data_IF_362174634234
#
_entry.id   IF_362174634234
#
_cell.length_a   1.000
_cell.length_b   1.000
_cell.length_c   1.000
_cell.angle_alpha   90.00
_cell.angle_beta   90.00
_cell.angle_gamma   90.00
#
_symmetry.space_group_name_H-M   'P 1'
#
loop_
_entity.id
_entity.type
_entity.pdbx_description
1 polymer ?
#
# COMPACT_ATOMS: atom_id res chain seq x y z
N UNK A 1 -15.80 45.02 78.04
CA UNK A 1 -14.87 45.10 76.87
C UNK A 1 -15.10 43.69 75.68
N UNK A 2 -15.64 43.43 74.90
CA UNK A 2 -16.30 41.89 74.53
C UNK A 2 -15.64 41.52 73.88
N UNK A 3 -14.94 40.20 73.75
CA UNK A 3 -14.20 39.53 72.91
C UNK A 3 -14.67 39.24 71.69
N UNK A 4 -14.04 39.48 70.33
CA UNK A 4 -14.10 39.37 69.07
C UNK A 4 -13.59 37.96 68.90
N UNK A 5 -14.17 37.18 68.72
CA UNK A 5 -13.78 35.61 67.87
C UNK A 5 -14.30 36.04 66.42
N UNK A 6 -12.42 35.44 65.78
CA UNK A 6 -12.66 35.30 64.68
C UNK A 6 -13.29 33.54 63.89
N UNK A 7 -13.83 34.02 63.08
CA UNK A 7 -14.44 32.42 61.95
C UNK A 7 -13.30 31.67 61.48
N UNK A 8 -13.16 30.52 61.27
CA UNK A 8 -11.88 29.74 60.82
C UNK A 8 -12.36 29.93 58.90
N UNK A 9 -11.57 30.50 58.88
CA UNK A 9 -11.49 30.58 57.28
C UNK A 9 -11.82 28.84 56.61
N UNK A 10 -13.19 28.89 56.18
CA UNK A 10 -13.11 27.39 55.24
C UNK A 10 -12.37 27.49 54.20
N UNK A 11 -11.22 26.30 53.79
CA UNK A 11 -10.57 26.20 52.85
C UNK A 11 -11.68 25.61 51.76
N UNK A 12 -11.83 26.36 50.36
CA UNK A 12 -12.64 26.34 49.63
C UNK A 12 -12.83 25.15 49.39
N UNK A 13 -14.61 25.35 48.93
CA UNK A 13 -15.08 23.90 48.73
C UNK A 13 -15.12 23.50 46.65
N UNK A 14 -14.30 24.24 46.68
CA UNK A 14 -13.76 23.90 44.84
C UNK A 14 -13.13 22.84 44.69
N UNK A 15 -11.51 23.04 45.88
CA UNK A 15 -10.73 21.92 45.58
C UNK A 15 -11.57 20.68 45.59
N UNK A 16 -12.05 20.40 46.41
CA UNK A 16 -13.36 19.61 46.87
C UNK A 16 -13.79 18.55 45.56
N UNK A 17 -14.32 19.47 44.74
CA UNK A 17 -15.19 19.24 43.77
C UNK A 17 -14.42 18.67 42.58
N UNK A 18 -13.24 19.15 42.35
CA UNK A 18 -12.50 18.61 41.54
C UNK A 18 -12.08 17.22 41.53
N UNK A 19 -11.80 16.37 42.95
CA UNK A 19 -11.50 15.21 42.97
C UNK A 19 -12.36 14.05 43.44
N UNK A 20 -13.59 15.12 42.74
CA UNK A 20 -14.93 13.71 43.03
C UNK A 20 -15.49 13.81 41.28
N UNK A 21 -14.81 14.13 40.46
CA UNK A 21 -15.51 14.10 39.34
C UNK A 21 -14.98 13.21 38.32
N UNK A 22 -13.36 12.83 38.39
CA UNK A 22 -12.80 12.06 37.96
C UNK A 22 -13.37 10.32 37.92
N UNK A 23 -14.09 10.40 37.58
CA UNK A 23 -14.20 8.87 37.44
C UNK A 23 -13.67 7.50 36.51
N UNK A 24 -12.63 7.28 37.76
CA UNK A 24 -11.62 6.45 37.07
C UNK A 24 -12.10 5.43 36.12
N UNK A 25 -11.50 5.58 35.28
CA UNK A 25 -11.76 4.35 34.42
C UNK A 25 -11.93 3.14 34.54
N UNK A 26 -12.91 2.37 34.17
CA UNK A 26 -12.90 0.44 34.52
C UNK A 26 -11.63 -0.16 33.93
N UNK A 27 -10.89 -0.89 35.04
CA UNK A 27 -9.34 -1.96 34.91
C UNK A 27 -9.58 -2.18 33.59
N UNK A 28 -10.83 -3.23 32.69
CA UNK A 28 -10.72 -3.62 31.96
C UNK A 28 -10.52 -2.63 30.82
N UNK A 29 -11.15 -1.91 30.85
CA UNK A 29 -10.94 -0.65 29.45
C UNK A 29 -9.70 -0.14 29.50
N UNK A 30 -9.41 0.37 30.72
CA UNK A 30 -8.12 0.56 30.63
C UNK A 30 -6.52 -0.56 30.09
N UNK A 31 -6.92 -1.58 30.53
CA UNK A 31 -6.27 -3.02 30.06
C UNK A 31 -5.99 -3.10 28.39
N UNK A 32 -7.45 -2.97 28.18
CA UNK A 32 -7.79 -3.58 26.44
C UNK A 32 -7.08 -2.14 26.00
N UNK A 33 -7.41 -0.71 26.25
CA UNK A 33 -7.06 -0.10 25.75
C UNK A 33 -5.23 0.13 25.61
N UNK A 34 -4.70 -0.25 26.67
CA UNK A 34 -3.34 -0.43 26.82
C UNK A 34 -2.81 -1.56 25.25
N UNK A 35 -3.06 -2.68 25.75
CA UNK A 35 -3.05 -3.67 25.10
C UNK A 35 -3.47 -3.53 23.35
N UNK A 36 -4.65 -2.94 23.58
CA UNK A 36 -4.77 -2.81 21.56
C UNK A 36 -3.92 -1.72 21.13
N UNK A 37 -3.49 -0.99 21.20
CA UNK A 37 -2.70 0.16 21.51
C UNK A 37 -1.73 -0.45 20.82
N UNK A 38 -0.80 -1.11 21.72
CA UNK A 38 0.20 -2.22 21.29
C UNK A 38 0.23 -2.87 20.24
N UNK A 39 -0.54 -3.77 20.30
CA UNK A 39 -0.63 -4.44 19.04
C UNK A 39 -0.80 -3.64 17.81
N UNK A 40 -1.68 -2.88 17.64
CA UNK A 40 -1.75 -1.48 16.69
C UNK A 40 -0.65 -1.09 16.23
N UNK A 41 0.62 -1.07 17.10
CA UNK A 41 2.21 -0.55 16.58
C UNK A 41 2.69 -2.16 15.86
N UNK A 42 2.22 -3.42 15.96
CA UNK A 42 2.52 -4.19 16.02
C UNK A 42 3.34 -4.41 14.71
N UNK A 43 5.12 -4.87 14.74
CA UNK A 43 5.96 -4.64 13.54
C UNK A 43 5.26 -4.84 11.90
N UNK A 44 4.92 -4.06 10.85
CA UNK A 44 4.49 -4.29 9.30
C UNK A 44 5.70 -4.62 8.83
N UNK A 45 5.04 -4.34 7.42
CA UNK A 45 6.51 -4.35 6.38
C UNK A 45 6.56 -2.80 6.48
N UNK A 46 6.12 -1.97 6.25
CA UNK A 46 6.27 -0.38 6.50
C UNK A 46 6.02 0.58 7.87
N UNK A 47 7.09 1.59 7.60
CA UNK A 47 6.87 2.28 8.54
C UNK A 47 5.11 3.36 8.50
N UNK A 48 4.30 3.67 8.71
CA UNK A 48 3.10 4.10 8.79
C UNK A 48 3.14 5.64 8.84
N UNK A 49 2.23 6.60 8.18
CA UNK A 49 2.02 7.70 8.20
C UNK A 49 1.04 7.83 9.84
N UNK A 50 1.24 8.86 10.22
CA UNK A 50 0.46 9.44 11.14
C UNK A 50 -0.83 9.31 11.18
N UNK A 51 -1.68 9.29 9.46
CA UNK A 51 -3.40 9.31 9.56
C UNK A 51 -3.27 8.19 9.43
N UNK A 52 -2.55 7.08 8.82
CA UNK A 52 -2.93 5.21 8.69
C UNK A 52 -2.65 4.74 9.78
N UNK A 53 -1.98 4.97 10.61
CA UNK A 53 -1.19 4.68 12.50
C UNK A 53 -2.26 4.82 12.97
N UNK A 54 -3.23 6.18 13.03
CA UNK A 54 -4.08 6.77 13.61
C UNK A 54 -5.80 5.84 13.22
N UNK A 55 -6.06 5.77 12.07
CA UNK A 55 -6.62 4.88 11.78
C UNK A 55 -6.68 3.46 12.00
N UNK A 56 -5.44 2.83 12.12
CA UNK A 56 -5.16 1.50 12.47
C UNK A 56 -5.62 1.13 13.99
N UNK A 57 -4.57 2.18 14.65
CA UNK A 57 -5.27 2.43 16.41
C UNK A 57 -6.38 2.52 16.68
N UNK A 58 -7.31 3.29 16.21
CA UNK A 58 -9.01 3.82 16.18
C UNK A 58 -9.42 1.97 15.94
N UNK A 59 -9.01 1.35 14.85
CA UNK A 59 -9.67 0.19 14.33
C UNK A 59 -9.98 -0.89 15.89
N UNK A 60 -8.62 -1.27 16.11
CA UNK A 60 -8.25 -2.02 16.86
C UNK A 60 -8.59 -1.68 18.41
N UNK A 61 -8.63 -0.09 18.74
CA UNK A 61 -9.17 0.13 20.01
C UNK A 61 -10.73 0.13 20.11
N UNK A 62 -11.29 0.61 19.02
CA UNK A 62 -12.84 0.50 18.75
C UNK A 62 -13.13 -0.93 18.83
N UNK A 63 -12.79 -1.24 18.19
CA UNK A 63 -13.27 -3.10 18.12
C UNK A 63 -13.23 -3.68 19.22
N UNK A 64 -11.57 -3.63 19.83
CA UNK A 64 -11.78 -4.53 20.78
C UNK A 64 -12.76 -4.42 22.27
N UNK A 65 -12.49 -2.99 22.45
CA UNK A 65 -13.93 -2.48 23.51
C UNK A 65 -15.24 -2.63 22.82
N UNK A 66 -15.27 -2.72 21.64
CA UNK A 66 -16.76 -3.54 21.12
C UNK A 66 -17.04 -4.78 21.97
N UNK A 67 -16.44 -5.79 21.38
CA UNK A 67 -16.25 -6.68 21.53
C UNK A 67 -16.10 -7.43 23.56
N UNK A 68 -15.31 -6.55 24.00
CA UNK A 68 -15.13 -6.52 25.56
C UNK A 68 -16.37 -6.27 26.20
N UNK A 69 -17.13 -5.45 25.70
CA UNK A 69 -18.54 -4.63 26.14
C UNK A 69 -19.18 -6.12 25.77
N UNK A 70 -19.70 -6.54 24.95
CA UNK A 70 -20.50 -7.44 24.18
C UNK A 70 -20.39 -8.57 25.45
N UNK A 71 -19.07 -9.33 25.52
CA UNK A 71 -18.89 -10.32 26.44
C UNK A 71 -18.80 -10.27 27.92
N UNK A 72 -18.47 -8.98 28.36
CA UNK A 72 -19.04 -8.65 29.65
C UNK A 72 -20.19 -9.00 30.31
N UNK A 73 -20.98 -10.14 30.12
CA UNK A 73 -22.27 -10.66 30.95
C UNK A 73 -22.22 -10.82 32.17
N UNK A 74 -21.05 -11.38 32.67
CA UNK A 74 -21.06 -11.73 34.03
C UNK A 74 -19.64 -11.59 35.13
N UNK A 75 -18.53 -11.11 34.50
CA UNK A 75 -17.15 -11.07 35.56
C UNK A 75 -17.55 -9.21 37.27
N UNK A 76 -16.68 -10.24 37.70
CA UNK A 76 -16.31 -9.30 39.19
C UNK A 76 -16.33 -8.30 38.86
N UNK A 77 -16.65 -7.19 39.64
CA UNK A 77 -16.29 -5.71 39.14
C UNK A 77 -14.54 -5.31 39.99
N UNK A 78 -13.33 -5.02 39.49
CA UNK A 78 -12.02 -4.32 40.07
C UNK A 78 -12.30 -3.28 40.78
N UNK A 79 -12.86 -2.85 41.69
CA UNK A 79 -12.93 -1.36 42.39
C UNK A 79 -12.16 -1.34 43.60
N UNK A 80 -11.59 -0.03 44.26
CA UNK A 80 -10.80 0.53 44.98
C UNK A 80 -9.44 0.78 44.69
N UNK A 81 -8.17 0.42 45.46
CA UNK A 81 -7.05 0.32 45.32
C UNK A 81 -6.18 -0.40 44.36
N UNK A 82 -6.81 -1.88 43.96
CA UNK A 82 -6.77 -2.60 42.83
C UNK A 82 -7.05 -1.90 41.67
N UNK A 83 -7.80 -1.34 41.24
CA UNK A 83 -8.39 -0.58 40.25
C UNK A 83 -7.68 0.86 39.73
N UNK A 84 -7.05 1.18 40.90
CA UNK A 84 -6.00 2.13 40.85
C UNK A 84 -4.86 1.87 39.96
N UNK A 85 -3.94 0.73 40.93
CA UNK A 85 -2.74 0.15 40.19
C UNK A 85 -3.24 -0.58 39.34
N UNK A 86 -4.70 -0.90 38.48
CA UNK A 86 -4.32 -1.34 37.30
C UNK A 86 -4.73 0.03 36.48
N UNK A 87 -5.14 0.68 36.48
CA UNK A 87 -5.55 1.92 35.50
C UNK A 87 -3.88 2.61 35.30
N UNK A 88 -2.95 2.62 36.68
CA UNK A 88 -1.92 3.63 36.44
C UNK A 88 -0.87 2.51 36.05
N UNK A 89 -1.09 1.10 35.86
CA UNK A 89 0.01 -0.05 35.42
C UNK A 89 -0.63 0.34 33.50
N UNK A 90 -1.65 0.07 33.21
CA UNK A 90 -2.27 0.31 32.10
C UNK A 90 -1.88 1.86 31.33
N UNK A 91 -1.82 2.86 31.95
CA UNK A 91 -1.25 4.48 31.72
C UNK A 91 0.53 3.70 31.23
N UNK A 92 0.81 3.25 32.05
CA UNK A 92 2.96 3.46 32.15
C UNK A 92 2.89 2.26 31.15
N UNK A 93 2.53 1.01 30.86
CA UNK A 93 2.38 0.46 30.09
C UNK A 93 2.36 0.93 28.50
N UNK A 94 0.85 1.78 27.93
CA UNK A 94 0.73 2.54 26.85
C UNK A 94 1.65 3.49 26.33
N UNK A 95 2.45 4.26 27.72
CA UNK A 95 3.36 5.39 27.48
C UNK A 95 4.71 4.41 27.28
N UNK A 96 4.85 3.26 27.71
CA UNK A 96 6.16 2.45 27.25
C UNK A 96 6.15 1.57 25.37
N UNK A 97 4.50 1.54 25.25
CA UNK A 97 4.30 0.96 23.84
C UNK A 97 4.53 2.40 22.99
N UNK A 98 3.78 3.43 23.40
CA UNK A 98 4.29 4.61 22.41
C UNK A 98 5.62 4.99 22.27
N UNK A 99 6.48 4.89 23.08
CA UNK A 99 8.26 5.06 23.18
C UNK A 99 8.33 4.10 22.47
N UNK A 100 8.13 2.91 22.44
CA UNK A 100 9.05 1.76 21.49
C UNK A 100 8.41 1.65 20.38
N UNK A 101 7.29 1.98 19.74
CA UNK A 101 6.42 2.68 18.59
C UNK A 101 7.19 3.60 18.01
N UNK A 102 7.62 4.75 19.05
CA UNK A 102 8.19 5.73 18.52
C UNK A 102 9.90 5.14 17.77
N UNK A 103 10.52 4.59 18.52
CA UNK A 103 11.70 4.33 18.43
C UNK A 103 11.65 3.09 17.44
N UNK A 104 10.60 2.10 16.95
CA UNK A 104 10.91 1.22 15.91
C UNK A 104 10.54 1.95 14.70
N UNK A 105 9.30 3.02 14.45
CA UNK A 105 8.85 3.60 13.76
C UNK A 105 9.94 4.23 13.01
N UNK A 106 10.70 5.24 13.96
CA UNK A 106 11.96 5.96 13.27
C UNK A 106 13.62 4.89 12.82
N UNK A 107 13.59 4.00 13.25
CA UNK A 107 14.44 2.92 13.01
C UNK A 107 13.75 2.39 11.32
N UNK A 108 12.91 2.27 11.46
CA UNK A 108 12.32 1.77 9.82
C UNK A 108 12.22 2.62 8.70
N UNK A 109 11.92 3.97 9.11
CA UNK A 109 11.70 5.28 8.57
C UNK A 109 13.47 5.74 7.92
N UNK A 110 14.28 5.53 8.93
CA UNK A 110 15.50 5.32 8.60
C UNK A 110 16.44 4.63 7.67
N UNK A 111 16.21 3.32 7.85
CA UNK A 111 16.27 2.45 6.73
C UNK A 111 16.10 2.98 5.27
N UNK A 112 14.92 3.32 5.02
CA UNK A 112 13.93 3.78 3.59
C UNK A 112 14.43 5.20 3.15
N UNK A 113 15.41 5.75 4.04
CA UNK A 113 15.31 7.15 3.83
C UNK A 113 14.61 8.92 4.09
N UNK A 114 13.82 8.10 5.13
CA UNK A 114 11.99 9.04 5.16
C UNK A 114 12.20 9.59 6.64
N UNK A 115 11.88 11.40 6.40
CA UNK A 115 12.11 11.71 7.47
C UNK A 115 11.94 11.24 8.94
N UNK A 116 12.04 11.45 10.18
CA UNK A 116 11.65 11.10 11.27
C UNK A 116 10.33 11.49 12.45
N UNK A 117 9.55 10.81 12.77
CA UNK A 117 8.62 11.19 13.56
C UNK A 117 9.08 12.31 14.19
N UNK A 118 8.40 13.21 14.28
CA UNK A 118 8.27 14.64 15.14
C UNK A 118 6.65 14.11 16.24
N UNK A 119 6.76 15.31 17.28
CA UNK A 119 5.66 15.13 18.45
C UNK A 119 4.70 15.98 17.87
N UNK A 120 4.32 16.31 16.95
CA UNK A 120 3.23 17.01 15.75
C UNK A 120 2.97 15.59 15.20
N UNK A 121 4.11 14.97 14.28
CA UNK A 121 2.97 13.44 13.78
C UNK A 121 2.21 12.74 14.97
N UNK A 122 3.14 12.86 16.05
CA UNK A 122 2.07 12.08 17.30
C UNK A 122 0.49 12.73 18.00
N UNK A 123 0.75 14.04 17.54
CA UNK A 123 -0.25 15.08 17.74
C UNK A 123 -1.43 14.69 16.82
N UNK A 124 -0.85 14.38 15.22
CA UNK A 124 -1.84 14.40 14.15
C UNK A 124 -2.47 12.25 14.53
N UNK A 125 -1.68 11.87 14.67
CA UNK A 125 -1.70 10.47 14.79
C UNK A 125 -3.19 10.54 16.25
N UNK A 126 -3.20 11.42 17.08
CA UNK A 126 -4.14 11.48 18.22
C UNK A 126 -5.59 12.07 17.89
N UNK A 127 -5.11 13.07 17.00
CA UNK A 127 -6.36 13.57 16.25
C UNK A 127 -7.76 12.67 15.46
N UNK A 128 -6.26 12.01 14.86
CA UNK A 128 -6.85 11.08 13.88
C UNK A 128 -7.65 10.04 15.03
N UNK A 129 -7.13 9.57 15.66
CA UNK A 129 -8.30 8.58 16.47
C UNK A 129 -9.29 9.29 16.93
N UNK A 130 -8.88 10.55 17.64
CA UNK A 130 -10.09 10.98 18.31
C UNK A 130 -11.18 11.54 17.14
N UNK A 131 -11.08 12.11 15.93
CA UNK A 131 -11.96 12.50 14.61
C UNK A 131 -13.02 11.20 14.70
N UNK A 132 -12.11 9.75 14.26
CA UNK A 132 -13.01 8.64 14.44
C UNK A 132 -13.33 8.51 15.11
N UNK A 133 -13.30 8.76 16.52
CA UNK A 133 -14.31 8.14 17.92
C UNK A 133 -15.34 9.21 17.79
N UNK A 134 -15.35 10.58 17.15
CA UNK A 134 -16.76 11.66 17.26
C UNK A 134 -17.35 11.08 16.31
N UNK A 135 -17.05 11.08 15.04
CA UNK A 135 -17.50 10.36 13.93
C UNK A 135 -18.19 9.20 14.29
N UNK A 136 -17.93 7.87 15.15
CA UNK A 136 -18.51 7.36 15.75
C UNK A 136 -19.68 7.54 16.37
N UNK A 137 -19.50 8.17 17.14
CA UNK A 137 -20.27 9.17 18.32
C UNK A 137 -21.78 9.66 17.06
N UNK A 138 -21.23 10.57 16.68
CA UNK A 138 -21.88 11.06 15.68
C UNK A 138 -23.36 10.20 15.03
N UNK A 139 -23.08 9.12 13.99
CA UNK A 139 -23.53 8.24 13.39
C UNK A 139 -24.36 7.26 14.62
N UNK A 140 -23.88 7.05 15.11
CA UNK A 140 -24.40 6.84 16.44
C UNK A 140 -25.92 7.40 16.79
N UNK A 141 -25.80 8.38 17.27
CA UNK A 141 -26.59 9.45 17.68
C UNK A 141 -27.51 9.37 16.80
N UNK A 142 -27.27 10.24 15.30
CA UNK A 142 -28.03 9.72 14.47
C UNK A 142 -28.77 8.87 14.09
N UNK A 143 -28.21 7.93 14.27
CA UNK A 143 -29.00 6.53 13.82
C UNK A 143 -30.04 6.20 14.95
N UNK A 144 -29.90 6.59 16.22
CA UNK A 144 -31.06 6.22 17.55
C UNK A 144 -32.10 7.35 17.40
N UNK A 145 -31.52 8.57 16.66
CA UNK A 145 -32.71 9.71 16.85
C UNK A 145 -33.62 9.34 15.71
N UNK A 146 -33.37 8.60 14.10
CA UNK A 146 -33.75 8.83 13.49
C UNK A 146 -34.07 9.77 12.55
N UNK A 147 -32.91 10.48 12.97
CA UNK A 147 -33.07 11.86 12.50
C UNK A 147 -32.53 12.57 11.27
N UNK A 148 -33.21 13.24 10.06
CA UNK A 148 -33.12 13.17 8.73
C UNK A 148 -32.04 14.30 8.71
N UNK A 149 -30.81 14.31 9.61
CA UNK A 149 -30.19 15.35 10.12
C UNK A 149 -28.20 14.26 9.79
N UNK A 150 -28.23 13.78 8.45
CA UNK A 150 -27.25 12.88 8.31
C UNK A 150 -25.79 14.24 7.46
N UNK A 151 -26.71 15.32 7.60
CA UNK A 151 -26.06 16.42 6.80
C UNK A 151 -24.91 17.25 7.63
N UNK A 152 -25.22 17.63 8.64
CA UNK A 152 -24.42 17.92 9.81
C UNK A 152 -23.49 16.63 10.30
N UNK A 153 -23.56 16.00 10.04
CA UNK A 153 -22.78 14.39 10.28
C UNK A 153 -21.21 14.43 9.09
N UNK A 154 -22.06 14.32 8.02
CA UNK A 154 -21.11 14.58 6.51
C UNK A 154 -20.49 15.74 6.97
N UNK A 155 -20.89 16.80 6.99
CA UNK A 155 -20.29 18.49 7.01
C UNK A 155 -19.51 18.50 8.01
N UNK A 156 -19.40 17.87 9.55
CA UNK A 156 -18.28 17.55 10.37
C UNK A 156 -17.07 16.45 9.96
N UNK A 157 -18.04 15.41 9.55
CA UNK A 157 -16.61 14.66 8.78
C UNK A 157 -15.91 15.17 7.34
N UNK A 158 -16.28 15.87 6.68
CA UNK A 158 -15.69 16.54 5.92
C UNK A 158 -14.61 17.51 5.91
N UNK A 159 -15.11 18.66 7.27
CA UNK A 159 -14.75 19.68 7.66
C UNK A 159 -13.17 18.82 8.57
N UNK A 160 -13.58 17.44 8.93
CA UNK A 160 -12.49 17.00 9.76
C UNK A 160 -11.55 17.04 8.27
N UNK A 161 -11.30 15.80 7.41
CA UNK A 161 -10.88 15.27 6.43
C UNK A 161 -10.41 16.47 5.53
N UNK A 162 -10.73 17.89 5.97
CA UNK A 162 -10.09 18.89 5.27
C UNK A 162 -9.22 19.22 6.22
N UNK A 163 -9.53 18.76 7.66
CA UNK A 163 -8.40 19.82 8.67
C UNK A 163 -7.13 18.35 8.83
N UNK A 164 -6.68 17.26 8.10
CA UNK A 164 -6.01 17.01 7.96
C UNK A 164 -4.66 17.72 7.51
N UNK A 165 -3.91 17.90 8.07
CA UNK A 165 -2.83 18.69 7.61
C UNK A 165 -2.52 18.33 6.57
N UNK A 166 -1.97 18.81 5.68
CA UNK A 166 -1.49 18.97 4.27
C UNK A 166 0.23 18.55 5.05
N UNK A 167 0.31 17.20 5.65
CA UNK A 167 2.16 16.73 5.49
C UNK A 167 2.18 16.77 4.24
N UNK A 168 3.41 16.82 3.12
CA UNK A 168 3.37 16.57 2.17
C UNK A 168 3.46 15.97 2.19
N UNK A 169 2.21 14.59 0.81
CA UNK A 169 2.43 13.25 0.53
C UNK A 169 4.02 13.91 -0.37
N UNK A 170 4.97 13.13 0.03
CA UNK A 170 6.40 13.35 -0.94
C UNK A 170 5.71 12.69 -1.95
N UNK A 171 4.39 13.20 -2.73
CA UNK A 171 4.45 13.19 -4.68
C UNK A 171 6.02 13.81 -4.66
N UNK A 172 7.09 13.08 -4.56
CA UNK A 172 8.38 13.03 -5.53
C UNK A 172 7.60 12.91 -6.81
N UNK A 173 7.39 13.83 -7.70
CA UNK A 173 8.10 15.30 -7.55
C UNK A 173 8.34 15.06 -9.47
N UNK A 174 7.51 15.43 -10.50
CA UNK A 174 8.05 15.01 -11.53
C UNK A 174 6.67 15.80 -12.21
N UNK A 175 6.81 16.89 -12.66
CA UNK A 175 6.00 17.93 -13.61
C UNK A 175 6.45 17.24 -14.94
N UNK A 176 5.74 16.63 -15.25
CA UNK A 176 5.44 15.81 -17.04
C UNK A 176 4.26 15.28 -17.67
N UNK A 177 4.30 15.31 -18.65
CA UNK A 177 2.60 15.57 -19.49
C UNK A 177 2.27 13.97 -19.19
N UNK A 178 0.75 13.97 -18.82
CA UNK A 178 0.26 12.79 -18.07
C UNK A 178 0.62 11.42 -17.62
N UNK A 179 0.26 11.94 -16.34
CA UNK A 179 1.59 10.95 -15.34
C UNK A 179 0.98 9.21 -15.16
N UNK A 180 0.47 8.58 -16.45
CA UNK A 180 0.09 7.23 -16.43
C UNK A 180 0.51 6.70 -17.57
N UNK A 181 0.88 7.32 -18.42
CA UNK A 181 1.28 6.49 -19.66
C UNK A 181 2.99 7.50 -20.50
N UNK A 182 3.88 6.90 -19.75
CA UNK A 182 5.13 7.73 -20.27
C UNK A 182 5.83 6.50 -21.67
N UNK A 183 5.30 5.40 -22.01
CA UNK A 183 5.52 5.12 -23.68
C UNK A 183 4.92 5.56 -24.37
N UNK A 184 4.28 6.74 -23.94
CA UNK A 184 3.55 7.43 -25.09
C UNK A 184 4.33 8.85 -25.40
N UNK A 185 5.48 9.40 -24.39
CA UNK A 185 6.51 10.18 -24.56
C UNK A 185 7.17 10.18 -25.39
N UNK A 186 8.20 11.15 -25.92
CA UNK A 186 9.35 11.14 -26.96
C UNK A 186 10.17 10.37 -26.24
N UNK A 187 11.72 9.48 -25.96
CA UNK A 187 13.01 9.08 -26.08
C UNK A 187 13.67 10.02 -26.05
N UNK A 188 14.28 10.33 -24.56
CA UNK A 188 15.24 11.34 -25.15
C UNK A 188 16.65 11.05 -25.75
N UNK A 189 16.72 9.66 -25.66
CA UNK A 189 17.69 8.61 -26.44
C UNK A 189 17.98 8.71 -27.49
N UNK A 190 16.30 8.27 -28.05
CA UNK A 190 16.00 8.01 -29.31
C UNK A 190 15.69 6.73 -29.46
N UNK A 191 15.19 6.10 -28.12
CA UNK A 191 14.76 4.55 -27.80
C UNK A 191 13.15 4.68 -28.50
N UNK A 192 13.00 3.68 -29.07
CA UNK A 192 11.00 3.18 -29.57
C UNK A 192 10.48 2.90 -28.10
N UNK A 193 9.18 4.28 -28.24
CA UNK A 193 8.58 3.51 -27.20
C UNK A 193 6.55 3.77 -27.89
N UNK A 194 6.27 2.90 -27.61
CA UNK A 194 5.01 2.28 -28.16
C UNK A 194 3.57 2.26 -27.65
N UNK A 195 3.26 2.69 -27.21
CA UNK A 195 1.82 2.12 -26.50
C UNK A 195 0.35 2.33 -26.73
N UNK A 196 -0.38 1.27 -27.03
CA UNK A 196 -1.81 1.44 -27.17
C UNK A 196 -3.20 1.63 -26.00
N UNK A 197 -3.23 2.86 -26.07
CA UNK A 197 -4.83 2.89 -24.59
C UNK A 197 -5.81 2.17 -25.52
N UNK A 198 -6.84 2.17 -24.59
CA UNK A 198 -8.32 1.56 -24.93
C UNK A 198 -8.72 2.37 -25.62
N UNK A 199 -9.79 1.97 -26.62
CA UNK A 199 -10.23 3.10 -27.52
C UNK A 199 -11.90 2.49 -27.76
N UNK A 200 -12.88 3.08 -27.17
CA UNK A 200 -14.47 2.65 -27.30
C UNK A 200 -14.52 0.95 -27.30
N UNK A 201 -15.06 0.68 -28.12
CA UNK A 201 -15.82 -0.82 -28.00
C UNK A 201 -14.15 -1.84 -29.24
N UNK A 202 -13.20 -1.68 -28.71
CA UNK A 202 -12.15 -2.45 -29.59
C UNK A 202 -11.89 -3.97 -28.65
N UNK A 203 -11.88 -4.90 -29.44
CA UNK A 203 -11.66 -5.97 -28.80
C UNK A 203 -9.90 -5.79 -28.39
N UNK A 204 -9.89 -7.04 -27.22
CA UNK A 204 -8.24 -6.94 -26.67
C UNK A 204 -7.47 -7.88 -28.29
N UNK A 205 -7.94 -7.81 -28.99
CA UNK A 205 -7.08 -8.63 -30.07
C UNK A 205 -6.38 -7.36 -31.10
N UNK A 206 -7.93 -6.91 -31.36
CA UNK A 206 -7.67 -5.67 -32.14
C UNK A 206 -6.13 -4.78 -31.56
N UNK A 207 -6.50 -4.35 -30.14
CA UNK A 207 -5.54 -4.11 -29.81
C UNK A 207 -4.44 -3.81 -29.51
N UNK A 208 -4.25 -5.59 -29.24
CA UNK A 208 -2.57 -5.73 -28.90
C UNK A 208 -1.93 -5.80 -30.97
N UNK A 209 -3.00 -5.94 -31.86
CA UNK A 209 -2.26 -6.02 -33.32
C UNK A 209 -2.20 -4.38 -33.50
N UNK A 210 -2.97 -3.54 -32.80
CA UNK A 210 -2.96 -2.21 -33.25
C UNK A 210 -1.52 -1.87 -32.25
N UNK A 211 -0.82 -2.15 -31.26
CA UNK A 211 -0.21 -1.88 -30.61
C UNK A 211 1.61 -2.26 -31.20
N UNK A 212 1.25 -4.01 -32.20
CA UNK A 212 2.13 -4.44 -32.46
C UNK A 212 2.32 -3.56 -33.86
N UNK A 213 1.55 -3.32 -34.87
CA UNK A 213 1.76 -2.12 -35.91
C UNK A 213 2.18 -0.62 -36.05
N UNK A 214 2.03 -0.41 -34.49
CA UNK A 214 2.72 0.87 -33.94
C UNK A 214 4.21 0.48 -33.84
N UNK A 215 4.23 -0.24 -33.01
CA UNK A 215 5.67 -1.12 -33.03
C UNK A 215 6.54 -1.13 -34.33
N UNK A 216 6.05 -1.82 -35.22
CA UNK A 216 6.69 -1.92 -36.71
C UNK A 216 7.03 -0.63 -37.12
N UNK A 217 5.65 0.19 -37.43
CA UNK A 217 5.70 1.46 -37.74
C UNK A 217 6.75 2.70 -37.35
N UNK A 218 6.76 2.72 -35.59
CA UNK A 218 8.03 3.29 -34.92
C UNK A 218 9.24 2.46 -35.68
N UNK A 219 9.61 1.63 -36.15
CA UNK A 219 11.01 1.12 -36.51
C UNK A 219 11.42 0.28 -35.26
N UNK A 220 10.45 0.15 -34.37
CA UNK A 220 10.62 -1.05 -33.15
C UNK A 220 11.52 -2.47 -33.42
N UNK A 221 11.47 -3.05 -34.68
CA UNK A 221 11.64 -4.08 -35.20
C UNK A 221 13.36 -4.04 -35.59
N UNK A 222 14.22 -2.67 -35.77
CA UNK A 222 15.44 -2.35 -36.33
C UNK A 222 16.24 -2.12 -34.77
N UNK A 223 15.51 -2.32 -33.87
CA UNK A 223 16.27 -1.99 -32.51
C UNK A 223 16.54 -4.08 -32.56
N UNK A 224 17.83 -4.40 -31.29
CA UNK A 224 18.32 -4.88 -31.21
C UNK A 224 17.33 -5.99 -30.14
N UNK A 225 16.57 -5.01 -29.63
CA UNK A 225 15.51 -5.94 -28.32
C UNK A 225 14.05 -5.25 -28.62
N UNK A 226 13.34 -5.73 -28.31
CA UNK A 226 12.13 -5.86 -28.25
C UNK A 226 11.69 -6.06 -26.67
N UNK A 227 11.24 -4.97 -25.65
CA UNK A 227 10.65 -5.33 -24.26
C UNK A 227 8.88 -4.96 -24.25
N UNK A 228 8.18 -6.16 -23.69
CA UNK A 228 7.03 -6.30 -24.01
C UNK A 228 6.62 -5.74 -21.93
N UNK A 229 6.29 -4.58 -22.82
CA UNK A 229 6.01 -4.28 -20.86
C UNK A 229 4.37 -4.03 -20.95
N UNK A 230 3.88 -5.80 -19.75
CA UNK A 230 2.72 -5.33 -19.38
C UNK A 230 2.45 -4.31 -17.95
N UNK A 231 1.85 -3.57 -18.41
CA UNK A 231 1.40 -2.29 -17.32
C UNK A 231 0.31 -2.88 -16.25
N UNK A 232 0.03 -2.05 -15.23
CA UNK A 232 -0.27 -2.37 -13.90
C UNK A 232 -1.81 -1.14 -13.94
N UNK A 233 -2.97 -2.08 -13.62
CA UNK A 233 -4.24 -1.78 -13.58
C UNK A 233 -4.88 -1.07 -14.90
N UNK A 234 -4.47 0.22 -14.56
CA UNK A 234 -5.76 1.51 -15.55
C UNK A 234 -4.48 1.31 -16.83
N UNK A 235 -3.68 0.76 -16.79
CA UNK A 235 -2.47 1.05 -18.12
C UNK A 235 -0.92 1.33 -17.84
N UNK A 236 -1.19 1.99 -16.16
CA UNK A 236 0.49 3.06 -15.99
C UNK A 236 1.48 1.28 -16.32
N UNK A 237 3.20 2.15 -16.65
CA UNK A 237 4.09 1.76 -16.58
C UNK A 237 5.04 2.42 -15.77
N UNK A 238 5.49 2.06 -15.24
CA UNK A 238 6.82 2.58 -13.95
C UNK A 238 7.97 3.04 -15.30
N UNK A 239 7.96 4.65 -14.69
CA UNK A 239 9.11 5.58 -15.60
C UNK A 239 10.54 5.31 -15.36
N UNK A 240 10.84 4.64 -14.02
CA UNK A 240 11.79 4.21 -13.52
C UNK A 240 12.68 2.79 -14.40
N UNK A 241 11.58 1.82 -14.99
CA UNK A 241 11.88 0.99 -15.63
C UNK A 241 12.54 1.39 -17.14
N UNK A 242 11.42 2.63 -17.95
CA UNK A 242 11.93 3.21 -18.51
C UNK A 242 12.82 3.62 -18.72
N UNK A 243 13.47 4.62 -18.10
CA UNK A 243 14.38 5.41 -17.39
C UNK A 243 15.82 3.94 -17.58
N UNK A 244 15.28 3.22 -16.66
CA UNK A 244 16.86 2.03 -16.66
C UNK A 244 16.92 1.10 -18.07
N UNK A 245 15.99 1.27 -18.50
CA UNK A 245 16.13 0.33 -19.91
C UNK A 245 17.16 1.35 -21.13
N UNK A 246 16.25 2.84 -21.00
CA UNK A 246 17.59 3.83 -21.65
C UNK A 246 18.30 4.08 -21.58
N UNK A 247 18.60 4.20 -20.22
CA UNK A 247 19.73 4.03 -19.81
C UNK A 247 21.00 3.07 -19.93
N UNK A 248 20.21 1.64 -19.45
CA UNK A 248 21.22 0.58 -19.82
C UNK A 248 21.41 0.18 -21.55
N UNK A 249 20.45 0.37 -22.54
CA UNK A 249 20.58 0.22 -23.88
C UNK A 249 20.52 1.50 -24.64
N UNK A 250 20.22 2.27 -24.50
CA UNK A 250 20.45 3.86 -25.28
C UNK A 250 19.19 3.62 -26.20
N UNK A 251 19.60 3.94 -27.47
CA UNK A 251 18.82 4.11 -28.00
C UNK A 251 18.14 2.84 -29.37
N UNK A 252 19.08 1.61 -28.87
CA UNK A 252 18.71 0.10 -28.75
C UNK A 252 18.04 -0.88 -28.66
N UNK A 253 16.80 0.39 -27.63
CA UNK A 253 15.80 -0.60 -27.67
C UNK A 253 14.22 -0.01 -27.87
N UNK A 254 13.17 -1.35 -27.90
CA UNK A 254 12.01 -0.77 -28.61
C UNK A 254 10.98 -1.21 -27.41
N UNK A 255 10.33 -0.76 -26.66
CA UNK A 255 9.15 -1.01 -25.31
C UNK A 255 7.69 -0.71 -25.78
N UNK A 256 6.94 -1.71 -26.18
CA UNK A 256 5.41 -1.77 -26.15
C UNK A 256 4.75 -2.15 -25.33
N UNK A 257 3.50 -1.26 -25.09
CA UNK A 257 2.64 -1.71 -24.15
C UNK A 257 1.36 -1.20 -24.09
N UNK A 258 0.36 -2.10 -23.94
CA UNK A 258 -1.13 -1.66 -23.81
C UNK A 258 -1.89 -1.89 -23.19
N UNK A 259 -3.19 -0.57 -22.92
CA UNK A 259 -3.94 -0.60 -21.47
C UNK A 259 -4.71 -2.38 -22.02
N UNK A 260 -5.32 -2.68 -20.83
CA UNK A 260 -6.59 -3.86 -20.75
C UNK A 260 -7.58 -3.09 -20.16
N UNK A 261 -7.34 -2.61 -18.99
CA UNK A 261 -8.47 -2.03 -18.37
C UNK A 261 -8.53 -0.41 -18.19
N UNK A 262 -9.46 0.03 -17.66
CA UNK A 262 -9.81 1.11 -17.24
C UNK A 262 -9.86 1.47 -15.47
N UNK A 263 -10.38 0.76 -14.96
CA UNK A 263 -10.08 0.81 -13.39
C UNK A 263 -8.54 0.89 -13.31
N UNK A 264 -8.53 1.80 -11.76
CA UNK A 264 -7.27 1.64 -11.00
C UNK A 264 -6.91 0.27 -10.63
N UNK A 265 -5.42 0.13 -10.20
CA UNK A 265 -4.34 -0.94 -10.06
C UNK A 265 -4.63 -1.69 -9.07
N UNK A 266 -5.03 -1.00 -7.59
CA UNK A 266 -5.59 -2.17 -6.70
C UNK A 266 -7.19 -2.61 -6.97
N UNK A 267 -7.43 -1.80 -7.69
CA UNK A 267 -9.46 -2.57 -8.14
C UNK A 267 -9.20 -3.84 -8.73
N UNK A 268 -7.83 -3.85 -10.03
CA UNK A 268 -7.80 -4.77 -11.32
C UNK A 268 -7.69 -5.58 -10.70
N UNK A 269 -6.50 -5.61 -9.22
CA UNK A 269 -5.93 -6.98 -8.74
C UNK A 269 -6.92 -8.13 -8.51
N UNK A 270 -7.68 -7.01 -7.64
CA UNK A 270 -8.99 -7.72 -7.06
C UNK A 270 -10.21 -8.21 -7.42
N UNK A 271 -10.22 -7.36 -8.95
CA UNK A 271 -11.85 -7.92 -9.45
C UNK A 271 -11.32 -8.35 -10.99
N UNK A 272 -10.16 -8.06 -11.83
CA UNK A 272 -9.53 -7.73 -13.59
C UNK A 272 -8.38 -8.35 -14.01
N UNK A 273 -8.18 -9.69 -12.74
CA UNK A 273 -7.05 -10.76 -13.28
C UNK A 273 -6.51 -11.79 -14.58
N UNK A 274 -7.98 -12.11 -14.73
CA UNK A 274 -8.82 -12.81 -16.49
C UNK A 274 -8.17 -11.58 -17.82
N UNK A 275 -8.96 -10.35 -17.54
CA UNK A 275 -8.54 -9.06 -18.46
C UNK A 275 -7.46 -8.71 -18.73
N UNK A 276 -6.11 -8.48 -17.26
CA UNK A 276 -5.01 -8.49 -17.59
C UNK A 276 -4.42 -9.61 -18.10
N UNK A 277 -4.58 -10.71 -18.15
CA UNK A 277 -4.16 -12.17 -18.61
C UNK A 277 -4.70 -12.16 -20.21
N UNK A 278 -5.35 -12.44 -20.51
CA UNK A 278 -5.88 -12.16 -21.77
C UNK A 278 -5.16 -11.23 -22.39
N UNK A 279 -5.12 -9.78 -22.00
CA UNK A 279 -4.08 -8.85 -22.56
C UNK A 279 -2.85 -9.02 -22.97
N UNK A 280 -2.37 -9.71 -22.17
CA UNK A 280 -0.60 -9.97 -21.93
C UNK A 280 -0.43 -10.74 -23.04
N UNK A 281 -1.10 -12.17 -23.06
CA UNK A 281 -1.32 -13.05 -23.99
C UNK A 281 -1.46 -12.54 -25.43
N UNK A 282 -2.44 -11.64 -25.66
CA UNK A 282 -2.91 -11.11 -26.94
C UNK A 282 -1.88 -10.28 -27.50
N UNK A 283 -1.00 -9.00 -26.69
CA UNK A 283 0.18 -8.56 -27.07
C UNK A 283 0.98 -9.09 -27.37
N UNK A 284 1.54 -10.40 -26.81
CA UNK A 284 2.97 -11.21 -26.62
C UNK A 284 2.27 -12.19 -28.08
N UNK A 285 1.29 -12.68 -28.72
CA UNK A 285 1.36 -13.11 -29.78
C UNK A 285 1.08 -11.90 -31.17
N UNK A 286 0.60 -11.40 -31.01
CA UNK A 286 0.76 -9.97 -31.58
C UNK A 286 2.09 -9.45 -32.30
N UNK A 287 2.86 -9.29 -31.30
CA UNK A 287 4.52 -8.93 -31.50
C UNK A 287 4.77 -10.01 -31.31
N UNK A 288 5.50 -10.95 -31.17
CA UNK A 288 6.00 -12.12 -31.45
C UNK A 288 5.46 -12.84 -33.02
N UNK A 289 4.12 -12.27 -33.32
CA UNK A 289 4.46 -12.88 -34.68
C UNK A 289 4.84 -11.80 -36.00
N UNK A 290 4.89 -11.15 -35.74
CA UNK A 290 5.57 -9.94 -36.09
C UNK A 290 7.46 -9.73 -36.30
N UNK A 291 7.76 -10.31 -35.26
CA UNK A 291 9.48 -10.72 -35.08
C UNK A 291 9.75 -12.14 -36.02
N UNK A 292 8.90 -13.10 -35.71
CA UNK A 292 9.00 -13.98 -36.41
C UNK A 292 8.78 -14.42 -37.69
N UNK A 293 8.21 -13.03 -38.47
CA UNK A 293 7.97 -12.86 -39.66
C UNK A 293 9.26 -12.57 -40.16
N UNK A 294 10.18 -12.07 -39.66
CA UNK A 294 11.35 -11.61 -40.04
C UNK A 294 12.45 -13.28 -40.44
N UNK A 295 13.64 -12.57 -41.20
CA UNK A 295 14.66 -13.82 -41.11
C UNK A 295 15.36 -14.51 -39.79
N UNK A 296 15.78 -15.50 -39.36
CA UNK A 296 16.36 -15.52 -37.96
C UNK A 296 17.47 -14.62 -37.94
N UNK A 297 18.49 -14.46 -38.61
CA UNK A 297 19.31 -13.21 -38.26
C UNK A 297 19.37 -11.82 -38.07
N UNK A 298 17.58 -11.44 -38.79
CA UNK A 298 17.54 -10.31 -38.17
C UNK A 298 16.21 -10.03 -37.23
N UNK A 299 16.11 -11.03 -36.29
CA UNK A 299 14.96 -10.95 -35.21
C UNK A 299 15.31 -10.27 -34.10
N UNK A 300 14.77 -9.15 -33.56
CA UNK A 300 14.96 -8.38 -31.99
C UNK A 300 15.21 -9.46 -31.25
N UNK A 301 15.71 -9.60 -30.30
CA UNK A 301 15.40 -10.19 -28.70
C UNK A 301 14.36 -9.83 -28.28
N UNK A 302 13.39 -10.88 -28.27
CA UNK A 302 11.91 -10.25 -27.30
C UNK A 302 12.29 -10.72 -26.01
N UNK A 303 11.63 -9.37 -25.20
CA UNK A 303 12.04 -9.61 -23.76
C UNK A 303 10.58 -9.31 -23.30
N UNK A 304 10.03 -9.74 -21.94
CA UNK A 304 8.89 -9.68 -20.95
C UNK A 304 9.26 -8.87 -20.09
N UNK A 305 8.82 -7.84 -19.63
CA UNK A 305 8.57 -7.33 -18.21
C UNK A 305 7.48 -7.08 -17.81
N UNK A 306 6.69 -7.40 -16.32
CA UNK A 306 5.96 -6.75 -15.55
C UNK A 306 6.07 -6.62 -14.67
N UNK A 307 5.46 -5.54 -13.58
CA UNK A 307 5.29 -5.18 -12.24
C UNK A 307 4.43 -5.42 -11.91
N UNK A 308 3.81 -5.92 -10.55
CA UNK A 308 2.43 -6.04 -9.83
C UNK A 308 1.20 -6.76 -10.12
N UNK A 309 0.29 -6.63 -10.34
CA UNK A 309 -0.71 -7.19 -11.12
C UNK A 309 0.23 -7.45 -13.20
N UNK A 310 0.95 -6.70 -13.76
CA UNK A 310 1.77 -6.92 -14.62
C UNK A 310 2.41 -8.14 -14.64
N UNK A 311 3.07 -7.97 -13.88
CA UNK A 311 4.19 -9.53 -13.70
C UNK A 311 2.83 -11.19 -13.39
N UNK A 312 1.80 -10.93 -12.60
CA UNK A 312 0.61 -12.26 -12.81
C UNK A 312 1.13 -12.76 -13.89
N UNK A 313 -0.09 -11.23 -14.44
CA UNK A 313 -0.40 -11.04 -16.20
C UNK A 313 0.71 -11.53 -16.87
N UNK A 314 1.74 -11.44 -16.91
CA UNK A 314 3.11 -11.14 -17.87
C UNK A 314 2.99 -13.12 -17.98
N UNK A 315 3.66 -13.94 -16.18
CA UNK A 315 3.86 -15.00 -16.18
C UNK A 315 3.11 -15.88 -16.70
N UNK A 316 1.44 -15.42 -16.53
CA UNK A 316 0.23 -16.45 -17.47
C UNK A 316 0.63 -16.30 -18.43
N UNK A 317 1.24 -15.47 -19.60
CA UNK A 317 1.92 -16.13 -20.72
C UNK A 317 2.40 -17.31 -20.88
N UNK A 318 3.15 -17.74 -19.86
CA UNK A 318 4.15 -19.36 -19.95
C UNK A 318 3.04 -19.98 -19.53
N UNK A 319 2.57 -20.25 -18.10
CA UNK A 319 2.01 -20.85 -17.41
C UNK A 319 0.51 -21.24 -18.33
N UNK A 320 -0.27 -20.57 -19.13
CA UNK A 320 -1.05 -20.65 -19.38
C UNK A 320 -1.30 -21.78 -20.77
N UNK A 321 -2.29 -22.47 -21.27
CA UNK A 321 -1.92 -22.78 -22.35
C UNK A 321 -1.79 -22.47 -23.56
N UNK A 322 -1.22 -23.47 -24.26
CA UNK A 322 -0.07 -22.88 -25.37
C UNK A 322 1.36 -21.91 -24.39
N UNK A 323 1.22 -21.64 -23.36
CA UNK A 323 2.30 -20.96 -22.60
C UNK A 323 4.13 -21.93 -23.13
N UNK A 324 4.31 -23.01 -23.04
CA UNK A 324 5.51 -23.95 -23.25
C UNK A 324 5.92 -23.61 -24.75
N UNK A 325 5.17 -23.73 -26.48
CA UNK A 325 5.45 -22.95 -27.16
C UNK A 325 5.98 -21.70 -26.98
N UNK A 326 5.43 -20.76 -26.37
CA UNK A 326 5.61 -19.29 -25.87
C UNK A 326 7.07 -19.08 -25.37
N UNK A 327 7.40 -19.98 -24.65
CA UNK A 327 9.20 -20.16 -24.09
C UNK A 327 10.19 -19.84 -25.21
N UNK A 328 9.64 -20.70 -26.14
CA UNK A 328 10.93 -20.65 -27.30
C UNK A 328 11.05 -19.37 -28.11
N UNK A 329 9.91 -18.50 -27.55
CA UNK A 329 9.80 -17.42 -28.60
C UNK A 329 10.41 -16.14 -27.68
N UNK A 330 10.69 -16.26 -26.54
CA UNK A 330 11.28 -15.32 -25.70
C UNK A 330 12.71 -15.49 -24.89
N UNK A 331 13.13 -14.13 -25.36
CA UNK A 331 14.74 -14.28 -24.60
C UNK A 331 15.22 -14.12 -23.22
N UNK A 332 14.12 -13.53 -22.92
CA UNK A 332 14.09 -13.49 -20.90
C UNK A 332 12.85 -12.76 -20.74
N UNK A 333 12.81 -13.18 -19.27
CA UNK A 333 11.99 -12.05 -18.79
C UNK A 333 12.12 -11.46 -16.87
N UNK A 334 11.58 -10.26 -16.82
CA UNK A 334 11.98 -9.98 -15.63
C UNK A 334 10.24 -9.35 -15.11
N UNK A 335 10.12 -9.98 -13.99
CA UNK A 335 9.06 -9.50 -13.04
C UNK A 335 9.57 -8.86 -11.61
N UNK A 336 8.48 -8.02 -11.48
CA UNK A 336 9.20 -7.05 -10.38
C UNK A 336 7.49 -6.54 -9.42
N UNK A 337 7.87 -6.98 -8.23
CA UNK A 337 6.62 -7.25 -7.08
C UNK A 337 5.63 -8.15 -7.14
N UNK A 338 6.10 -8.98 -7.78
CA UNK A 338 5.00 -9.93 -8.11
C UNK A 338 4.37 -10.65 -7.24
N UNK A 339 3.17 -10.18 -6.87
CA UNK A 339 2.06 -10.43 -5.54
C UNK A 339 2.35 -12.03 -5.46
N UNK A 340 2.96 -12.39 -3.91
CA UNK A 340 2.83 -14.06 -3.44
C UNK A 340 4.56 -14.26 -3.86
N UNK A 341 5.19 -13.59 -5.18
CA UNK A 341 6.72 -13.91 -5.27
C UNK A 341 6.56 -14.77 -6.38
N UNK A 342 5.25 -15.76 -7.05
CA UNK A 342 5.45 -16.62 -7.89
C UNK A 342 6.55 -16.48 -8.97
N UNK A 343 6.83 -17.30 -9.90
CA UNK A 343 7.84 -17.77 -10.90
C UNK A 343 7.17 -18.50 -11.78
N UNK A 344 7.82 -18.47 -13.56
CA UNK A 344 7.38 -19.03 -14.40
C UNK A 344 8.04 -20.18 -14.79
N UNK A 345 9.58 -20.71 -14.53
CA UNK A 345 10.73 -21.60 -14.43
C UNK A 345 10.98 -21.21 -15.77
N UNK A 346 11.21 -19.95 -16.52
CA UNK A 346 11.71 -19.42 -17.47
C UNK A 346 13.61 -19.91 -17.23
N UNK A 347 14.04 -20.34 -18.41
CA UNK A 347 15.98 -20.41 -18.58
C UNK A 347 16.46 -19.31 -18.26
N UNK A 348 15.86 -18.23 -18.88
CA UNK A 348 16.21 -16.68 -18.28
C UNK A 348 15.10 -15.71 -17.68
N UNK A 349 14.68 -16.08 -16.33
CA UNK A 349 13.60 -15.47 -15.69
C UNK A 349 14.63 -14.64 -14.62
N UNK A 350 14.41 -13.56 -14.43
CA UNK A 350 14.81 -12.71 -13.05
C UNK A 350 13.45 -12.37 -12.24
N UNK A 351 13.37 -12.22 -10.78
CA UNK A 351 12.14 -11.85 -10.19
C UNK A 351 13.26 -10.61 -9.16
N UNK A 352 12.09 -9.16 -9.11
CA UNK A 352 12.92 -8.75 -8.52
C UNK A 352 12.13 -7.59 -7.07
N UNK A 353 12.44 -8.16 -6.38
CA UNK A 353 11.17 -7.24 -5.22
C UNK A 353 12.13 -6.69 -4.09
N UNK A 354 11.48 -6.02 -3.58
CA UNK A 354 11.93 -5.41 -2.25
C UNK A 354 11.86 -6.08 -0.58
N UNK A 355 12.75 -5.84 -0.03
CA UNK A 355 12.18 -7.20 1.58
C UNK A 355 11.23 -6.21 2.10
N UNK A 356 11.23 -5.52 2.28
CA UNK A 356 9.77 -4.39 2.62
C UNK A 356 8.81 -4.72 1.61
N UNK A 357 8.67 -5.34 0.50
CA UNK A 357 7.30 -5.06 -0.53
C UNK A 357 6.31 -5.66 0.18
N UNK A 358 5.30 -4.96 1.20
CA UNK A 358 3.93 -6.14 1.03
C UNK A 358 3.21 -6.86 -0.02
N UNK A 359 3.39 -6.19 -0.80
CA UNK A 359 2.47 -6.71 -2.10
C UNK A 359 2.96 -8.12 -2.61
N UNK A 360 4.65 -8.58 -2.18
CA UNK A 360 5.01 -9.47 -2.48
C UNK A 360 4.61 -10.73 -1.90
N UNK A 361 5.17 -10.09 -0.21
CA UNK A 361 5.13 -11.00 0.87
C UNK A 361 3.80 -10.76 1.74
N UNK A 362 2.64 -10.62 1.59
CA UNK A 362 1.46 -10.65 1.94
C UNK A 362 0.68 -12.25 1.34
N UNK A 363 0.69 -12.88 2.56
CA UNK A 363 -0.01 -13.89 2.01
C UNK A 363 -1.60 -14.23 3.10
N UNK A 364 -2.44 -15.02 2.46
CA UNK A 364 -3.36 -15.44 3.73
C UNK A 364 -3.10 -16.60 4.20
N UNK A 365 -2.46 -17.26 4.42
CA UNK A 365 -1.35 -18.50 4.95
C UNK A 365 -0.90 -17.54 6.13
N UNK A 366 -0.57 -16.25 6.46
CA UNK A 366 0.16 -15.56 7.53
C UNK A 366 -1.57 -15.70 8.81
N UNK A 367 -2.54 -16.25 8.64
CA UNK A 367 -3.05 -16.43 9.53
C UNK A 367 -2.87 -17.95 10.18
N UNK A 368 -2.02 -18.88 9.99
CA UNK A 368 -1.78 -19.71 10.39
C UNK A 368 0.01 -20.56 9.99
N UNK A 369 0.49 -19.27 9.58
CA UNK A 369 2.08 -19.56 9.29
C UNK A 369 2.73 -18.67 9.68
N UNK A 370 4.05 -18.38 9.96
CA UNK A 370 4.68 -17.13 9.82
C UNK A 370 5.34 -16.91 9.02
N UNK A 371 5.75 -15.25 8.46
CA UNK A 371 6.34 -15.41 7.16
C UNK A 371 7.38 -15.94 6.87
N UNK A 372 8.38 -16.36 6.01
CA UNK A 372 9.69 -16.88 5.77
C UNK A 372 10.95 -15.94 6.57
N UNK A 373 10.42 -14.25 6.29
CA UNK A 373 11.53 -13.19 6.69
C UNK A 373 11.74 -13.04 8.20
N UNK A 374 11.30 -13.80 8.84
CA UNK A 374 11.90 -14.40 10.35
C UNK A 374 11.05 -12.57 11.00
N UNK A 375 10.29 -12.13 10.25
CA UNK A 375 9.39 -11.21 11.55
C UNK A 375 8.99 -11.45 12.25
N UNK A 376 8.42 -10.85 13.71
CA UNK A 376 7.53 -11.15 14.24
C UNK A 376 6.32 -11.81 14.25
N UNK A 377 5.45 -12.36 14.36
CA UNK A 377 4.14 -12.97 13.90
C UNK A 377 3.13 -13.86 14.76
N UNK A 378 2.01 -12.32 14.54
CA UNK A 378 0.73 -12.54 15.44
C UNK A 378 -0.55 -12.91 14.30
N UNK A 379 -0.96 -13.68 14.20
CA UNK A 379 -1.40 -14.59 12.93
C UNK A 379 -2.80 -13.37 12.65
N UNK A 380 -3.62 -12.79 13.33
CA UNK A 380 -4.47 -12.05 13.10
C UNK A 380 -3.84 -10.68 12.98
N UNK A 381 -2.83 -10.30 13.82
CA UNK A 381 -2.40 -9.05 14.02
C UNK A 381 -1.78 -8.47 12.73
N UNK A 382 -0.58 -9.73 11.75
CA UNK A 382 0.58 -9.52 11.37
C UNK A 382 -0.39 -9.62 9.66
N UNK A 383 -1.14 -10.04 9.94
CA UNK A 383 -2.25 -9.73 8.31
C UNK A 383 -2.79 -8.61 8.74
N UNK A 384 -3.63 -8.42 9.64
CA UNK A 384 -4.20 -6.84 9.72
C UNK A 384 -3.29 -5.92 9.07
N UNK A 385 -1.80 -5.67 9.75
CA UNK A 385 -0.98 -4.71 9.44
C UNK A 385 -0.40 -5.01 8.08
N UNK A 386 0.22 -6.24 7.69
CA UNK A 386 -0.16 -6.39 6.06
C UNK A 386 -0.65 -5.81 5.32
N UNK A 387 -2.00 -6.28 5.69
CA UNK A 387 -3.14 -5.29 4.89
C UNK A 387 -2.99 -3.96 4.99
N UNK A 388 -2.90 -3.30 6.05
CA UNK A 388 -2.74 -2.10 5.50
C UNK A 388 -1.78 -1.74 5.10
N UNK A 389 -0.12 -1.96 5.08
CA UNK A 389 1.02 -1.45 4.55
C UNK A 389 0.74 -2.14 2.51
N UNK A 390 -0.17 -3.27 2.72
CA UNK A 390 -0.25 -3.56 1.15
C UNK A 390 -1.01 -2.22 0.46
N UNK A 391 -1.82 -1.36 0.97
CA UNK A 391 -2.50 -0.50 0.31
C UNK A 391 -1.81 1.53 0.56
N UNK A 392 -0.96 1.06 1.55
CA UNK A 392 0.07 2.49 1.66
C UNK A 392 1.41 1.60 0.84
N UNK A 393 1.66 0.71 0.10
CA UNK A 393 2.81 0.62 -0.50
C UNK A 393 3.53 0.67 -1.10
N UNK A 394 2.89 2.33 -1.85
CA UNK A 394 3.47 3.14 -2.69
C UNK A 394 3.75 4.33 -2.12
N UNK A 395 3.52 4.70 -0.56
CA UNK A 395 3.40 5.81 0.16
C UNK A 395 5.01 5.95 0.65
N UNK A 396 5.87 5.67 0.41
CA UNK A 396 7.55 5.32 0.24
C UNK A 396 8.18 6.04 -0.69
N UNK A 397 9.66 6.09 -0.27
CA UNK A 397 10.38 6.51 -1.44
C UNK A 397 10.83 5.20 -2.48
N UNK A 398 11.39 5.42 -3.86
CA UNK A 398 12.03 4.39 -4.62
C UNK A 398 13.10 3.19 -3.80
N UNK A 399 12.57 2.23 -4.25
CA UNK A 399 13.68 1.64 -3.38
C UNK A 399 12.94 1.18 -2.30
N UNK A 400 12.00 0.76 -1.36
CA UNK A 400 11.22 0.68 -0.86
C UNK A 400 10.09 0.07 -0.79
N UNK A 401 9.01 -0.59 -0.28
CA UNK A 401 7.71 -0.78 -0.34
C UNK A 401 7.56 -1.45 -1.84
N UNK A 402 6.55 -0.70 -2.54
CA UNK A 402 6.57 -1.16 -4.10
C UNK A 402 6.66 -0.11 -5.19
N UNK A 403 7.95 0.71 -4.65
CA UNK A 403 8.39 1.42 -5.60
C UNK A 403 9.91 1.22 -5.93
N UNK A 404 10.04 0.85 -7.16
CA UNK A 404 11.32 0.09 -7.81
C UNK A 404 12.21 1.39 -8.27
N UNK A 405 13.50 1.10 -8.58
CA UNK A 405 13.86 2.33 -9.17
C UNK A 405 14.67 1.77 -10.82
N UNK A 406 15.37 2.55 -11.16
CA UNK A 406 16.38 2.40 -12.42
C UNK A 406 16.66 1.26 -12.53
N UNK A 407 17.54 0.79 -11.72
CA UNK A 407 18.39 -0.59 -11.40
C UNK A 407 17.58 -1.83 -11.46
N UNK A 408 16.16 -1.98 -11.51
CA UNK A 408 15.34 -3.06 -12.07
C UNK A 408 15.79 -3.64 -12.97
N UNK A 409 15.54 -2.13 -14.27
CA UNK A 409 16.47 -2.63 -15.41
C UNK A 409 17.76 -3.90 -15.85
N UNK A 410 18.71 -3.76 -14.55
CA UNK A 410 19.58 -4.30 -15.09
C UNK A 410 19.61 -6.15 -14.25
N UNK A 411 18.10 -6.70 -13.77
CA UNK A 411 17.76 -7.80 -13.45
C UNK A 411 17.54 -8.04 -15.11
N UNK A 412 17.10 -7.54 -15.96
CA UNK A 412 16.65 -8.20 -17.59
C UNK A 412 17.67 -8.77 -18.40
N UNK A 413 17.76 -9.89 -17.82
CA UNK A 413 18.84 -11.01 -18.60
C UNK A 413 19.14 -10.77 -20.05
N UNK A 414 20.25 -10.72 -20.93
CA UNK A 414 20.44 -10.63 -22.56
C UNK A 414 20.64 -11.94 -23.06
N UNK A 415 20.35 -12.07 -23.88
CA UNK A 415 20.70 -13.06 -25.43
C UNK A 415 21.85 -12.35 -25.90
#
# INVERSE_FOLDING_TARGET
>A
MSAIESPPVAAAPLIRRWSQSLRLARASSAVTVALTTFLSFFPGYLPHSPLVQGLVTAVFVLGSLSVVRRLRRAEPRVTGRRQQHVVVGSGVALAAAVVWAHLSQNAMRAQIGMAPLGLADWAGMAATIGSVVLLGRGVRLAWRKRARLWRPVLALAVATSVMVPMTPSHAAGGQGTSEGQVLMDPSPVGAVRTYAAMTGRESVTARAQRAADQLVRAGGLHRSRVVLVIPTGSGWVDPNLVDGLEHRFGADVAMVGMQYSSSPSWMAYVFDQDGATRGARALFDAVSARIQSLPANQRPDLHVYGESLGATAGQAIFTGPGGRARTHQVCSALWVGTPGGDTTGLLKESSVANDDDPIVHTNPSMLFEPPDNGRPWLPVVSLMQAGVDFVSSLAVPTGAGHRYGPEQANALQTC
#
